data_IF_723176949160
#
_entry.id   IF_723176949160
#
_cell.length_a   1.000
_cell.length_b   1.000
_cell.length_c   1.000
_cell.angle_alpha   90.00
_cell.angle_beta   90.00
_cell.angle_gamma   90.00
#
_symmetry.space_group_name_H-M   'P 1'
#
loop_
_entity.id
_entity.type
_entity.pdbx_description
1 polymer ?
#
# COMPACT_ATOMS: atom_id res chain seq x y z
N UNK A 1 11.97 19.87 -7.67
CA UNK A 1 10.83 19.09 -7.42
C UNK A 1 10.09 18.72 -5.95
N UNK A 2 10.92 17.65 -5.45
CA UNK A 2 10.93 17.38 -4.53
C UNK A 2 10.82 18.51 -2.93
N UNK A 3 11.57 19.31 -3.04
CA UNK A 3 11.79 20.74 -2.00
C UNK A 3 10.67 21.40 -2.23
N UNK A 4 9.84 21.70 -3.37
CA UNK A 4 8.81 22.29 -3.90
C UNK A 4 7.82 21.63 -2.66
N UNK A 5 7.18 20.52 -2.69
CA UNK A 5 6.09 19.35 -2.05
C UNK A 5 6.60 19.48 -0.63
N UNK A 6 7.41 19.78 -0.35
CA UNK A 6 8.09 19.74 1.20
C UNK A 6 7.62 21.05 1.83
N UNK A 7 7.83 21.74 1.05
CA UNK A 7 7.09 23.37 1.71
C UNK A 7 6.28 23.05 2.29
N UNK A 8 4.50 22.36 1.58
CA UNK A 8 3.64 21.78 2.56
C UNK A 8 4.03 21.01 3.46
N UNK A 9 3.64 21.58 4.78
CA UNK A 9 3.72 21.08 5.86
C UNK A 9 3.06 19.56 6.08
N UNK A 10 1.98 19.58 5.17
CA UNK A 10 1.30 18.24 5.30
C UNK A 10 1.77 17.39 4.24
N UNK A 11 2.56 17.70 3.74
CA UNK A 11 3.43 16.92 2.26
C UNK A 11 3.62 15.33 3.28
N UNK A 12 3.24 14.39 2.60
CA UNK A 12 3.76 12.88 3.24
C UNK A 12 5.34 12.77 3.05
N UNK A 13 5.92 13.58 1.84
CA UNK A 13 7.55 13.58 2.22
C UNK A 13 8.20 14.28 3.24
N UNK A 14 7.53 15.13 3.93
CA UNK A 14 7.80 15.23 5.29
C UNK A 14 7.97 13.84 6.32
N UNK A 15 7.12 12.78 5.99
CA UNK A 15 7.39 11.15 6.86
C UNK A 15 8.33 10.60 6.25
N UNK A 16 8.27 10.67 4.63
CA UNK A 16 8.70 9.45 4.00
C UNK A 16 10.16 9.90 4.20
N UNK A 17 10.72 11.02 3.50
CA UNK A 17 11.84 11.77 3.44
C UNK A 17 12.67 12.95 4.58
N UNK A 18 12.14 12.32 6.11
CA UNK A 18 12.19 13.80 7.04
C UNK A 18 13.75 14.27 7.25
N UNK A 19 14.88 13.37 6.50
CA UNK A 19 15.88 13.26 6.71
C UNK A 19 16.63 12.36 8.22
N UNK A 20 15.76 12.14 8.87
CA UNK A 20 16.19 11.78 10.34
C UNK A 20 14.56 10.61 10.55
N UNK A 21 14.85 9.56 11.63
CA UNK A 21 13.22 8.68 11.96
C UNK A 21 13.00 9.36 13.21
N UNK A 22 13.66 10.67 14.19
CA UNK A 22 12.72 11.09 15.49
C UNK A 22 11.62 12.31 14.25
N UNK A 23 12.48 13.07 13.51
CA UNK A 23 11.23 14.36 12.75
C UNK A 23 10.01 13.24 11.57
N UNK A 24 10.61 11.92 11.22
CA UNK A 24 9.39 11.14 10.73
C UNK A 24 8.48 10.49 11.69
N UNK A 25 8.79 10.38 12.75
CA UNK A 25 7.72 10.24 13.92
C UNK A 25 7.58 11.20 14.53
N UNK A 26 7.35 12.05 14.75
CA UNK A 26 6.87 12.83 15.07
C UNK A 26 5.85 14.07 13.93
N UNK A 27 6.49 13.96 12.68
CA UNK A 27 5.28 14.39 11.87
C UNK A 27 4.46 13.64 11.33
N UNK A 28 4.70 11.97 11.77
CA UNK A 28 3.24 11.33 11.35
C UNK A 28 2.49 11.49 12.58
N UNK A 29 3.18 11.30 13.71
CA UNK A 29 2.06 11.62 14.82
C UNK A 29 1.50 12.74 14.76
N UNK A 30 1.71 13.77 14.03
CA UNK A 30 1.10 15.12 13.99
C UNK A 30 0.02 15.09 12.97
N UNK A 31 0.33 14.38 12.07
CA UNK A 31 -0.55 14.48 11.21
C UNK A 31 -1.52 13.78 11.38
N UNK A 32 -1.61 12.59 12.47
CA UNK A 32 -2.74 11.64 12.86
C UNK A 32 -3.42 12.55 13.95
N UNK A 33 -3.21 13.32 14.74
CA UNK A 33 -3.66 14.30 15.71
C UNK A 33 -4.45 15.46 14.84
N UNK A 34 -3.54 15.71 13.74
CA UNK A 34 -4.60 16.89 12.89
C UNK A 34 -5.44 16.41 12.39
N UNK A 35 -5.98 14.97 11.90
CA UNK A 35 -6.81 14.23 11.70
C UNK A 35 -6.51 14.73 9.88
N UNK A 36 -5.04 14.88 9.43
CA UNK A 36 -4.41 14.96 8.27
C UNK A 36 -4.50 13.35 7.58
N UNK A 37 -3.93 12.67 8.55
CA UNK A 37 -3.82 11.10 8.15
C UNK A 37 -5.26 10.63 9.04
N UNK A 38 -5.96 9.90 8.48
CA UNK A 38 -6.91 9.14 9.24
C UNK A 38 -7.07 7.29 9.27
N UNK A 39 -7.39 6.50 10.19
CA UNK A 39 -7.95 5.58 9.85
C UNK A 39 -9.63 5.04 9.47
N UNK A 40 -9.63 4.45 8.12
CA UNK A 40 -11.24 4.12 7.96
C UNK A 40 -11.29 3.43 9.13
N UNK A 41 -12.85 3.93 9.37
CA UNK A 41 -13.78 2.98 10.81
C UNK A 41 -14.04 1.63 9.91
N UNK A 42 -14.41 1.25 8.91
CA UNK A 42 -14.93 0.14 7.86
C UNK A 42 -14.01 -0.54 7.52
N UNK A 43 -13.84 -1.66 7.71
CA UNK A 43 -12.88 -3.10 6.17
C UNK A 43 -13.52 -2.17 4.95
N UNK A 44 -12.30 -1.69 4.25
CA UNK A 44 -12.48 -1.27 3.15
C UNK A 44 -10.86 -1.56 1.93
N UNK A 45 -11.67 -1.59 1.12
CA UNK A 45 -10.66 -1.86 -0.40
C UNK A 45 -10.77 -0.59 -0.73
N UNK A 46 -9.39 -0.07 -1.92
CA UNK A 46 -9.60 0.84 -2.26
C UNK A 46 -9.13 0.73 -3.63
N UNK A 47 -10.27 1.69 -4.86
CA UNK A 47 -10.00 0.94 -6.40
C UNK A 47 -9.45 2.41 -6.57
N UNK A 48 -8.20 2.65 -7.53
CA UNK A 48 -7.70 3.53 -8.19
C UNK A 48 -6.80 3.42 -9.50
N UNK A 49 -7.19 4.46 -9.95
CA UNK A 49 -7.09 4.27 -11.51
C UNK A 49 -6.53 5.89 -11.78
N UNK A 50 -5.70 5.42 -12.87
CA UNK A 50 -4.38 6.51 -13.51
C UNK A 50 -4.98 6.32 -14.77
N UNK A 51 -5.05 7.63 -15.43
CA UNK A 51 -4.80 7.27 -17.00
C UNK A 51 -4.35 8.57 -17.53
N UNK A 52 -4.07 8.76 -18.57
CA UNK A 52 -3.19 9.34 -19.45
C UNK A 52 -4.12 9.70 -21.15
N UNK A 53 -3.89 10.32 -21.65
CA UNK A 53 -4.06 10.22 -23.27
C UNK A 53 -4.82 9.19 -24.16
N UNK A 54 -3.83 8.31 -23.54
CA UNK A 54 -3.76 6.91 -24.44
C UNK A 54 -3.95 5.35 -23.74
N UNK A 55 -3.97 5.50 -22.46
CA UNK A 55 -3.33 4.51 -21.39
C UNK A 55 -4.53 4.49 -20.09
N UNK A 56 -4.99 3.45 -19.45
CA UNK A 56 -5.99 3.33 -18.62
C UNK A 56 -5.32 2.29 -17.80
N UNK A 57 -5.08 2.67 -16.60
CA UNK A 57 -5.29 1.36 -15.57
C UNK A 57 -5.97 1.45 -14.60
N UNK A 58 -6.36 0.81 -13.79
CA UNK A 58 -7.02 0.30 -12.74
C UNK A 58 -6.82 -0.39 -11.95
N UNK A 59 -6.30 -0.34 -10.46
CA UNK A 59 -5.82 -1.55 -9.28
C UNK A 59 -6.72 -1.42 -8.50
N UNK A 60 -6.25 -2.38 -7.53
CA UNK A 60 -6.64 -2.51 -5.82
C UNK A 60 -5.88 -2.23 -5.50
N UNK A 61 -6.36 -1.18 -3.64
CA UNK A 61 -5.05 -0.63 -2.80
C UNK A 61 -6.07 -1.69 -2.00
N UNK A 62 -5.13 -2.57 -1.09
CA UNK A 62 -5.49 -3.20 0.24
C UNK A 62 -4.27 -3.87 0.89
N UNK A 63 -5.01 -4.76 1.73
CA UNK A 63 -3.62 -5.51 2.82
C UNK A 63 -3.68 -7.10 2.40
N UNK A 64 -2.52 -7.47 2.19
CA UNK A 64 -2.26 -8.82 2.00
C UNK A 64 -1.96 -9.55 3.34
N UNK A 65 -2.17 -10.82 3.69
CA UNK A 65 -1.57 -11.07 4.65
C UNK A 65 0.03 -12.13 4.11
N UNK A 66 0.97 -11.28 5.36
CA UNK A 66 2.57 -12.47 5.07
C UNK A 66 2.53 -13.47 4.32
N UNK A 67 1.86 -14.22 4.97
CA UNK A 67 1.73 -15.58 4.80
C UNK A 67 1.73 -15.99 2.93
N UNK A 68 1.22 -15.29 2.11
CA UNK A 68 1.02 -15.24 1.41
C UNK A 68 2.35 -14.73 0.44
N UNK A 69 3.47 -14.06 0.85
CA UNK A 69 4.47 -14.07 0.38
C UNK A 69 5.14 -15.11 0.70
N UNK A 70 5.48 -15.57 2.11
CA UNK A 70 6.04 -16.64 2.74
C UNK A 70 6.15 -18.43 1.79
N UNK A 71 4.42 -18.38 1.19
CA UNK A 71 3.98 -19.65 0.59
C UNK A 71 4.43 -19.03 -1.05
N UNK A 72 5.16 -18.52 -1.29
CA UNK A 72 5.16 -17.83 -2.77
C UNK A 72 4.11 -17.83 -3.64
N UNK A 73 2.87 -17.48 -2.83
CA UNK A 73 2.10 -16.97 -3.74
C UNK A 73 1.79 -15.55 -4.30
N UNK A 74 2.79 -14.66 -3.50
CA UNK A 74 2.75 -13.67 -3.85
C UNK A 74 4.50 -13.88 -4.22
N UNK A 75 5.10 -13.45 -5.22
CA UNK A 75 6.68 -13.37 -5.64
C UNK A 75 7.26 -12.69 -6.36
N UNK A 76 8.46 -12.23 -5.28
CA UNK A 76 9.58 -11.31 -5.83
C UNK A 76 10.12 -11.98 -7.36
N UNK A 77 11.46 -11.35 -7.97
CA UNK A 77 12.00 -11.49 -9.20
C UNK A 77 13.23 -10.50 -9.02
N UNK A 78 13.27 -9.89 -7.57
CA UNK A 78 14.78 -9.16 -8.13
C UNK A 78 15.63 -9.98 -6.85
N UNK A 79 16.58 -8.96 -7.14
CA UNK A 79 17.47 -9.42 -6.15
C UNK A 79 17.56 -8.81 -4.51
N UNK A 80 17.52 -9.02 -3.61
CA UNK A 80 17.32 -8.14 -2.39
C UNK A 80 18.49 -7.63 -1.88
N UNK A 81 18.94 -6.54 -2.02
CA UNK A 81 19.78 -5.65 -1.28
C UNK A 81 19.56 -5.94 0.22
N UNK A 82 20.77 -6.46 0.95
CA UNK A 82 20.36 -6.11 2.71
C UNK A 82 20.12 -5.31 3.59
N UNK A 83 20.98 -4.00 2.72
CA UNK A 83 20.98 -2.76 3.21
C UNK A 83 19.79 -1.83 3.08
N UNK A 84 19.18 -1.98 1.77
CA UNK A 84 18.01 -1.32 1.78
C UNK A 84 16.92 -1.71 2.00
N UNK A 85 16.81 -3.40 2.54
CA UNK A 85 15.82 -3.41 3.28
C UNK A 85 15.88 -3.05 4.58
N UNK A 86 17.16 -3.62 5.63
CA UNK A 86 17.01 -3.26 6.53
C UNK A 86 16.89 -1.85 7.07
N UNK A 87 17.34 -0.55 5.86
CA UNK A 87 16.90 1.01 5.98
C UNK A 87 15.38 0.96 5.76
N UNK A 88 14.64 0.15 4.89
CA UNK A 88 12.99 -0.08 5.62
C UNK A 88 12.25 -0.67 6.64
N UNK A 89 13.36 -1.79 7.26
CA UNK A 89 12.74 -1.65 8.16
C UNK A 89 12.51 -1.34 9.47
N UNK A 90 14.03 -0.19 9.65
CA UNK A 90 14.18 0.66 10.69
C UNK A 90 12.97 1.41 10.51
N UNK A 91 12.82 2.26 9.28
CA UNK A 91 11.95 3.08 8.95
C UNK A 91 10.15 2.65 9.72
N UNK A 92 10.01 1.45 8.87
CA UNK A 92 8.69 0.85 9.07
C UNK A 92 8.73 0.51 10.94
N UNK A 93 9.44 -0.06 11.45
CA UNK A 93 9.25 -0.10 12.90
C UNK A 93 9.12 1.07 13.97
N UNK A 94 10.17 2.23 13.27
CA UNK A 94 9.74 3.49 14.14
C UNK A 94 8.84 4.03 13.92
N UNK A 95 7.89 4.34 13.15
CA UNK A 95 6.62 4.54 12.65
C UNK A 95 5.92 3.83 13.13
N UNK A 96 5.73 2.23 13.03
CA UNK A 96 4.81 1.55 13.45
C UNK A 96 3.88 1.22 12.43
N UNK A 97 4.55 1.76 11.07
CA UNK A 97 3.71 1.32 10.12
C UNK A 97 3.92 1.24 8.95
N UNK A 98 3.21 0.31 7.79
CA UNK A 98 3.91 0.46 6.19
C UNK A 98 3.96 1.44 5.62
N UNK A 99 4.75 2.08 5.14
CA UNK A 99 4.91 2.87 4.11
C UNK A 99 5.35 2.97 2.99
N UNK A 100 4.29 3.24 1.99
CA UNK A 100 4.58 2.92 0.23
C UNK A 100 3.65 1.98 0.30
N UNK A 101 3.09 1.82 -0.56
CA UNK A 101 2.44 0.52 -0.82
C UNK A 101 3.20 -0.60 -2.01
N UNK A 102 3.32 -1.86 -1.97
CA UNK A 102 3.72 -3.01 -2.75
C UNK A 102 2.96 -2.76 -4.11
N UNK A 103 3.90 -2.57 -5.02
CA UNK A 103 3.11 -2.48 -6.47
C UNK A 103 3.03 -3.99 -7.04
N UNK A 104 1.84 -4.64 -7.40
CA UNK A 104 2.31 -6.29 -8.06
C UNK A 104 1.16 -6.35 -9.13
N UNK A 105 1.33 -7.31 -9.78
CA UNK A 105 0.90 -7.51 -10.97
C UNK A 105 0.22 -9.07 -10.93
N UNK A 106 -0.97 -9.23 -11.62
CA UNK A 106 -1.76 -10.49 -11.41
C UNK A 106 -2.14 -11.28 -13.04
N UNK A 107 -2.26 -12.05 -13.51
CA UNK A 107 -2.77 -12.29 -14.75
C UNK A 107 -4.14 -12.22 -14.93
N UNK A 108 -4.46 -11.56 -16.31
CA UNK A 108 -5.72 -11.30 -16.48
C UNK A 108 -7.21 -12.03 -16.31
N UNK A 109 -7.79 -11.30 -14.84
CA UNK A 109 -9.18 -11.75 -14.80
C UNK A 109 -10.53 -10.86 -15.18
N UNK A 110 -11.11 -11.11 -16.06
CA UNK A 110 -12.11 -10.20 -16.39
C UNK A 110 -13.11 -10.15 -15.27
N UNK A 111 -13.65 -10.96 -14.68
CA UNK A 111 -14.35 -10.93 -13.62
C UNK A 111 -14.06 -9.67 -12.84
N UNK A 112 -12.90 -10.00 -11.94
CA UNK A 112 -11.97 -8.37 -11.68
C UNK A 112 -12.35 -7.57 -12.11
N UNK A 113 -11.73 -7.61 -13.43
CA UNK A 113 -11.23 -6.34 -14.15
C UNK A 113 -13.27 -5.50 -14.44
N UNK A 114 -13.80 -6.68 -14.42
CA UNK A 114 -15.79 -5.77 -14.87
C UNK A 114 -16.02 -5.62 -13.63
N UNK A 115 -16.06 -6.33 -12.50
CA UNK A 115 -16.49 -5.51 -11.10
C UNK A 115 -15.54 -3.97 -10.59
N UNK A 116 -14.12 -3.81 -10.99
CA UNK A 116 -13.84 -2.78 -10.58
C UNK A 116 -13.76 -1.83 -11.40
N UNK A 117 -14.37 -1.64 -12.88
CA UNK A 117 -14.67 -0.95 -13.73
C UNK A 117 -16.17 -0.56 -13.52
N UNK A 118 -16.96 -1.21 -12.46
CA UNK A 118 -17.98 -0.62 -12.14
C UNK A 118 -17.67 0.33 -11.33
N UNK A 119 -17.33 -0.13 -10.26
CA UNK A 119 -16.87 0.80 -9.04
C UNK A 119 -16.64 2.00 -9.57
N UNK A 120 -15.83 2.17 -10.86
CA UNK A 120 -15.26 3.72 -11.28
C UNK A 120 -16.42 4.30 -12.19
N UNK A 121 -17.54 4.27 -12.21
CA UNK A 121 -19.12 4.64 -12.65
C UNK A 121 -19.30 5.83 -11.40
N UNK A 122 -19.07 5.74 -10.52
CA UNK A 122 -19.63 6.29 -9.16
C UNK A 122 -18.72 7.74 -9.07
N UNK A 123 -18.48 8.84 -8.26
CA UNK A 123 -17.97 10.03 -8.36
C UNK A 123 -16.44 9.55 -7.36
N UNK A 124 -15.52 9.78 -7.44
CA UNK A 124 -14.72 9.69 -6.78
C UNK A 124 -13.87 10.17 -5.77
N UNK A 125 -13.69 9.74 -4.19
CA UNK A 125 -13.48 10.24 -3.56
C UNK A 125 -12.27 11.37 -3.70
N UNK A 126 -11.53 11.19 -4.35
CA UNK A 126 -10.36 11.69 -4.80
C UNK A 126 -10.21 11.86 -6.68
N UNK A 127 -9.32 12.94 -7.27
CA UNK A 127 -9.42 13.15 -8.60
C UNK A 127 -8.66 14.32 -8.35
N UNK A 128 -7.52 13.91 -9.48
CA UNK A 128 -6.56 15.12 -9.15
C UNK A 128 -5.70 14.86 -10.58
N UNK A 129 -5.46 15.90 -11.19
CA UNK A 129 -4.05 15.54 -12.56
C UNK A 129 -2.52 16.26 -12.05
N UNK A 130 -1.90 15.16 -12.34
CA UNK A 130 -0.61 15.26 -11.56
C UNK A 130 0.47 15.71 -12.20
N UNK A 131 1.91 16.19 -12.14
CA UNK A 131 2.49 17.18 -12.68
C UNK A 131 2.92 16.02 -13.81
N UNK A 132 3.24 14.66 -13.86
CA UNK A 132 3.58 14.21 -15.39
C UNK A 132 2.17 13.76 -16.19
N UNK A 133 1.27 14.95 -15.60
CA UNK A 133 0.02 15.17 -16.65
C UNK A 133 -1.35 13.51 -16.82
N UNK A 134 -0.85 12.53 -15.60
CA UNK A 134 -1.35 11.64 -15.56
C UNK A 134 -3.24 12.23 -14.66
N UNK A 135 -4.23 11.50 -15.20
CA UNK A 135 -5.22 12.12 -13.95
C UNK A 135 -5.24 10.96 -13.15
N UNK A 136 -5.14 10.47 -11.30
CA UNK A 136 -5.03 10.53 -10.65
C UNK A 136 -6.60 10.40 -10.02
N UNK A 137 -7.30 8.84 -9.67
CA UNK A 137 -8.89 9.04 -9.16
C UNK A 137 -8.70 7.42 -8.67
N UNK A 138 -9.45 7.75 -7.00
CA UNK A 138 -9.99 7.00 -6.47
C UNK A 138 -11.11 6.41 -5.48
N UNK A 139 -11.42 5.83 -5.61
CA UNK A 139 -12.91 5.34 -4.90
C UNK A 139 -12.92 4.50 -3.87
N UNK A 140 -13.45 4.64 -2.93
CA UNK A 140 -13.58 3.68 -1.59
C UNK A 140 -14.85 2.20 -1.72
N UNK A 141 -14.54 1.24 -1.68
CA UNK A 141 -14.98 0.03 -1.64
C UNK A 141 -15.24 -0.42 -0.16
N UNK A 142 -16.40 -0.62 0.94
CA UNK A 142 -16.65 -0.97 1.80
C UNK A 142 -17.84 -1.74 1.70
N UNK A 143 -18.83 -1.88 0.97
CA UNK A 143 -20.01 -2.77 0.72
C UNK A 143 -18.94 -4.08 1.61
N UNK A 144 -19.57 -4.61 1.88
CA UNK A 144 -19.33 -6.21 2.53
C UNK A 144 -19.35 -7.39 1.33
N UNK A 145 -20.36 -7.67 0.99
CA UNK A 145 -21.01 -8.36 -0.12
C UNK A 145 -19.48 -8.51 -1.25
N UNK A 146 -19.11 -7.01 -1.95
CA UNK A 146 -18.05 -6.60 -3.14
C UNK A 146 -16.50 -7.17 -2.05
N UNK A 147 -16.15 -6.73 -0.81
CA UNK A 147 -15.22 -7.28 -0.42
C UNK A 147 -15.01 -8.66 -0.52
N UNK A 148 -15.66 -8.98 0.51
CA UNK A 148 -16.10 -10.83 -0.45
C UNK A 148 -15.40 -11.13 -1.79
N UNK A 149 -16.20 -10.72 -2.78
CA UNK A 149 -16.15 -11.18 -4.03
C UNK A 149 -15.14 -10.28 -4.42
N UNK A 150 -14.36 -9.41 -3.91
CA UNK A 150 -12.87 -9.18 -4.63
C UNK A 150 -11.83 -9.93 -3.54
N UNK A 151 -12.26 -10.34 -2.64
CA UNK A 151 -11.36 -11.76 -1.65
C UNK A 151 -11.28 -13.05 -2.52
N UNK A 152 -12.22 -13.17 -2.65
CA UNK A 152 -12.54 -14.70 -3.70
C UNK A 152 -11.77 -14.71 -4.67
N UNK A 153 -11.76 -13.43 -5.33
CA UNK A 153 -11.30 -13.30 -7.21
C UNK A 153 -9.74 -13.36 -6.92
N UNK A 154 -9.08 -12.50 -5.70
CA UNK A 154 -7.77 -12.89 -5.81
C UNK A 154 -7.11 -13.83 -5.36
N UNK A 155 -8.11 -14.84 -4.10
CA UNK A 155 -7.93 -15.97 -4.09
C UNK A 155 -7.98 -17.15 -4.84
N UNK A 156 -8.70 -16.67 -5.75
CA UNK A 156 -8.62 -17.56 -6.83
C UNK A 156 -7.50 -17.55 -8.11
N UNK A 157 -7.00 -16.48 -8.32
CA UNK A 157 -5.17 -15.98 -8.87
C UNK A 157 -4.31 -16.91 -8.06
N UNK A 158 -3.68 -17.74 -8.75
CA UNK A 158 -2.75 -18.56 -8.67
C UNK A 158 -1.06 -18.09 -7.93
N UNK A 159 -0.87 -16.77 -8.30
CA UNK A 159 0.17 -16.03 -8.15
C UNK A 159 -0.10 -14.78 -8.42
N UNK A 160 0.71 -14.02 -7.90
CA UNK A 160 0.79 -12.34 -8.45
C UNK A 160 2.12 -12.13 -7.96
N UNK A 161 2.62 -11.25 -8.99
CA UNK A 161 3.89 -10.64 -9.15
C UNK A 161 4.15 -9.51 -8.25
N UNK A 162 5.14 -9.24 -7.76
CA UNK A 162 6.01 -7.85 -7.07
C UNK A 162 6.45 -7.34 -8.48
N UNK A 163 5.89 -5.91 -8.80
CA UNK A 163 6.29 -4.98 -10.12
C UNK A 163 7.41 -4.23 -9.50
N UNK A 164 7.11 -3.17 -8.19
CA UNK A 164 7.65 -3.08 -7.52
C UNK A 164 7.88 -2.89 -6.01
N UNK A 165 8.65 -2.48 -5.09
CA UNK A 165 8.57 -2.55 -3.33
C UNK A 165 9.38 -3.84 -3.05
N UNK A 166 10.06 -4.54 -4.02
CA UNK A 166 11.06 -6.15 -3.42
C UNK A 166 11.58 -5.55 -1.94
N UNK A 167 11.91 -4.61 -1.93
CA UNK A 167 12.68 -4.23 -0.55
C UNK A 167 11.58 -3.83 0.45
N UNK A 168 10.69 -3.36 0.23
CA UNK A 168 9.33 -3.55 1.36
C UNK A 168 9.15 -4.50 1.78
N UNK A 169 8.58 -5.52 1.11
CA UNK A 169 7.67 -7.25 1.18
C UNK A 169 8.92 -7.41 2.02
N UNK A 170 10.57 -7.56 1.75
CA UNK A 170 11.58 -8.59 2.27
C UNK A 170 11.59 -7.78 3.98
N UNK A 171 11.29 -6.59 4.30
CA UNK A 171 11.18 -5.77 5.17
C UNK A 171 10.59 -5.55 6.01
N UNK A 172 8.76 -5.99 5.66
CA UNK A 172 7.75 -6.25 6.31
C UNK A 172 7.72 -8.05 6.60
N UNK A 173 8.20 -8.83 5.94
CA UNK A 173 8.37 -10.04 6.21
C UNK A 173 9.45 -10.13 7.39
N UNK A 174 11.47 -9.50 7.68
CA UNK A 174 11.51 -9.76 8.84
C UNK A 174 10.98 -8.90 9.80
N UNK A 175 10.31 -7.76 9.83
CA UNK A 175 10.03 -7.10 10.54
C UNK A 175 9.15 -7.94 11.51
N UNK A 176 8.01 -8.80 10.76
CA UNK A 176 7.04 -9.38 11.23
C UNK A 176 7.65 -10.95 11.70
N UNK A 177 8.75 -11.18 11.66
CA UNK A 177 9.56 -12.69 12.11
C UNK A 177 10.16 -11.86 13.67
N UNK A 178 10.05 -10.69 13.42
CA UNK A 178 11.49 -10.02 14.75
C UNK A 178 10.07 -9.70 15.94
N UNK A 179 8.94 -9.21 15.43
CA UNK A 179 7.87 -8.99 16.19
C UNK A 179 7.33 -10.29 16.77
N UNK A 180 7.31 -11.45 16.02
CA UNK A 180 6.78 -12.63 16.62
C UNK A 180 8.17 -13.60 17.79
N UNK A 181 9.08 -13.10 17.27
CA UNK A 181 10.14 -13.25 18.16
C UNK A 181 9.97 -12.75 19.54
N UNK A 182 10.23 -11.32 19.59
CA UNK A 182 9.46 -10.32 20.91
C UNK A 182 8.19 -10.87 21.67
N UNK A 183 7.76 -11.49 21.08
CA UNK A 183 5.86 -11.20 21.16
C UNK A 183 5.80 -13.23 21.23
N UNK A 184 5.94 -14.01 21.84
CA UNK A 184 5.83 -15.26 21.34
C UNK A 184 3.98 -15.65 21.60
N UNK A 185 3.61 -15.01 22.26
CA UNK A 185 1.97 -15.13 22.36
C UNK A 185 1.05 -13.45 21.63
N UNK A 186 1.61 -13.42 20.85
CA UNK A 186 1.24 -12.76 19.46
C UNK A 186 -0.16 -12.98 19.03
N UNK A 187 -1.10 -12.73 18.79
CA UNK A 187 -2.76 -12.81 18.62
C UNK A 187 -2.61 -12.38 16.99
N UNK A 188 -1.26 -12.12 15.99
CA UNK A 188 -0.99 -11.81 14.38
C UNK A 188 -1.50 -10.14 14.21
N UNK A 189 -2.63 -9.56 15.44
CA UNK A 189 -3.18 -8.14 15.27
C UNK A 189 -1.57 -7.05 15.17
N UNK A 190 -0.68 -7.60 16.01
CA UNK A 190 1.12 -6.53 16.11
C UNK A 190 1.75 -6.44 15.21
N UNK A 191 1.68 -8.30 13.95
CA UNK A 191 2.19 -8.22 12.81
C UNK A 191 2.41 -7.15 11.85
#
# INVERSE_FOLDING_TARGET
KKEHLKKNPWSYLNVFDAGNDLKSKEQFKLMKEKSIIKKENDTSFYIYKISDQNHEQIGVIGTAKLSAYDNLHIRGHEEIFLERAQKRLKQMDNLNAQIGPIYTIYPDNKQLDQLLKSETLSDPIYSFKALDKCKHEMWILNEEKKIGQICDLFNSINRIYIADGHHRMEALSKLSEFKKHKNPNHTGEEL
#
